data_IF_447055910805
#
_entry.id   IF_447055910805
#
_cell.length_a   1.000
_cell.length_b   1.000
_cell.length_c   1.000
_cell.angle_alpha   90.00
_cell.angle_beta   90.00
_cell.angle_gamma   90.00
#
_symmetry.space_group_name_H-M   'P 1'
#
loop_
_entity.id
_entity.type
_entity.pdbx_description
1 polymer ?
#
# COMPACT_ATOMS: atom_id res chain seq x y z
N UNK A 1 11.85 -10.41 -3.48
CA UNK A 1 11.59 -11.81 -3.12
C UNK A 1 10.15 -11.46 -2.85
N UNK A 2 9.14 -10.38 -2.78
CA UNK A 2 7.70 -10.31 -2.50
C UNK A 2 6.55 -10.09 -3.81
N UNK A 3 7.16 -11.16 -4.73
CA UNK A 3 6.01 -11.19 -5.41
C UNK A 3 5.22 -11.61 -5.45
N UNK A 4 4.88 -13.19 -4.93
CA UNK A 4 3.73 -13.69 -4.38
C UNK A 4 3.23 -13.41 -3.37
N UNK A 5 3.11 -12.73 -2.28
CA UNK A 5 2.37 -11.81 -1.33
C UNK A 5 1.93 -10.72 -1.92
N UNK A 6 3.03 -9.81 -3.11
CA UNK A 6 2.05 -8.68 -3.81
C UNK A 6 1.04 -9.34 -4.36
N UNK A 7 0.75 -10.31 -5.36
CA UNK A 7 -0.21 -10.89 -6.13
C UNK A 7 -1.64 -11.42 -5.12
N UNK A 8 -1.03 -11.99 -3.76
CA UNK A 8 -1.85 -12.46 -3.23
C UNK A 8 -2.64 -11.15 -2.60
N UNK A 9 -2.23 -10.41 -1.87
CA UNK A 9 -3.10 -9.34 -1.54
C UNK A 9 -3.82 -8.29 -2.63
N UNK A 10 -3.27 -8.06 -4.20
CA UNK A 10 -3.78 -7.78 -4.99
C UNK A 10 -5.30 -8.28 -5.42
N UNK A 11 -5.13 -9.72 -5.47
CA UNK A 11 -6.20 -11.10 -5.84
C UNK A 11 -7.57 -10.58 -4.39
N UNK A 12 -6.67 -10.23 -3.42
CA UNK A 12 -7.74 -10.50 -1.90
C UNK A 12 -8.54 -9.32 -2.47
N UNK A 13 -7.94 -8.12 -2.49
CA UNK A 13 -8.54 -6.87 -2.67
C UNK A 13 -9.39 -6.56 -4.13
N UNK A 14 -8.91 -7.20 -5.27
CA UNK A 14 -9.83 -7.32 -5.94
C UNK A 14 -11.17 -8.06 -5.87
N UNK A 15 -10.82 -9.12 -5.08
CA UNK A 15 -12.32 -10.32 -4.46
C UNK A 15 -12.98 -9.25 -3.85
N UNK A 16 -12.43 -8.50 -2.81
CA UNK A 16 -13.40 -7.70 -1.79
C UNK A 16 -14.27 -6.77 -2.21
N UNK A 17 -13.63 -5.69 -3.17
CA UNK A 17 -13.78 -4.30 -3.67
C UNK A 17 -13.91 -4.18 -4.88
N UNK A 18 -13.64 -5.22 -6.07
CA UNK A 18 -13.67 -5.07 -7.25
C UNK A 18 -12.29 -4.53 -7.82
N UNK A 19 -12.50 -4.08 -9.36
CA UNK A 19 -11.52 -2.90 -10.25
C UNK A 19 -11.55 -1.56 -9.73
N UNK A 20 -12.51 -1.39 -8.28
CA UNK A 20 -12.71 0.16 -8.58
C UNK A 20 -12.85 -0.05 -6.61
N UNK A 21 -12.16 0.56 -5.68
CA UNK A 21 -10.50 1.54 -6.41
C UNK A 21 -9.73 0.96 -7.19
N UNK A 22 -8.91 1.44 -7.80
CA UNK A 22 -7.60 0.93 -8.98
C UNK A 22 -6.55 0.70 -7.85
N UNK A 23 -6.22 -0.32 -7.48
CA UNK A 23 -5.38 -1.06 -6.62
C UNK A 23 -3.91 -1.26 -7.26
N UNK A 24 -2.93 -0.51 -6.77
CA UNK A 24 -1.55 -0.65 -7.28
C UNK A 24 -0.81 -1.09 -6.22
N UNK A 25 0.16 -2.02 -6.37
CA UNK A 25 0.95 -2.13 -5.08
C UNK A 25 2.73 -2.33 -5.75
N UNK A 26 3.35 -1.43 -4.80
CA UNK A 26 5.15 -1.28 -5.51
C UNK A 26 5.42 -1.85 -4.12
N UNK A 27 6.54 -2.04 -4.53
CA UNK A 27 7.77 -3.24 -3.32
C UNK A 27 8.69 -1.83 -2.74
N UNK A 28 8.80 -1.47 -1.92
CA UNK A 28 9.69 -0.62 -1.33
C UNK A 28 10.76 -1.07 -0.83
N UNK A 29 11.91 -0.94 -0.85
CA UNK A 29 13.35 -1.52 -0.26
C UNK A 29 13.23 -1.64 1.48
N UNK A 30 12.55 0.07 1.93
CA UNK A 30 12.79 0.45 3.49
C UNK A 30 11.39 -0.17 4.36
N UNK A 31 10.59 -0.71 3.61
CA UNK A 31 8.80 -0.26 3.98
C UNK A 31 8.46 -1.82 3.62
N UNK A 32 9.02 -2.45 3.03
CA UNK A 32 8.07 -3.75 2.23
C UNK A 32 7.44 -3.17 1.05
N UNK A 33 5.81 -3.19 1.47
CA UNK A 33 4.65 -2.85 0.27
C UNK A 33 3.74 -1.82 0.58
N UNK A 34 4.04 -1.29 -0.38
CA UNK A 34 3.25 0.15 -0.53
C UNK A 34 2.01 -0.46 -0.93
N UNK A 35 0.39 -0.04 -0.36
CA UNK A 35 -0.64 -0.55 -1.52
C UNK A 35 -1.08 1.09 -1.77
N UNK A 36 -1.13 1.52 -3.13
CA UNK A 36 -2.06 3.04 -3.70
C UNK A 36 -3.19 2.42 -4.06
N UNK A 37 -4.61 3.38 -3.72
CA UNK A 37 -5.73 2.90 -4.21
C UNK A 37 -6.39 4.32 -3.63
N UNK A 38 -7.97 4.42 -3.87
CA UNK A 38 -8.11 6.07 -3.98
C UNK A 38 -9.34 5.69 -3.17
N UNK A 39 -9.05 6.30 -1.82
CA UNK A 39 -9.62 6.16 -0.54
C UNK A 39 -11.37 6.46 -0.49
N UNK A 40 -11.54 6.89 -1.94
CA UNK A 40 -12.79 7.42 -1.62
C UNK A 40 -14.12 6.76 -2.01
N UNK A 41 -13.36 5.49 -2.61
CA UNK A 41 -14.01 3.89 -3.19
C UNK A 41 -13.86 2.89 -1.93
N UNK A 42 -13.18 3.03 -1.31
CA UNK A 42 -13.14 1.72 -0.04
C UNK A 42 -12.71 2.22 1.30
N UNK A 43 -12.89 1.95 2.41
CA UNK A 43 -12.74 2.19 3.74
C UNK A 43 -11.16 1.87 4.01
N UNK A 44 -10.91 2.79 4.57
CA UNK A 44 -9.45 2.27 4.73
C UNK A 44 -9.47 1.20 5.86
N UNK A 45 -10.42 0.99 7.33
CA UNK A 45 -10.66 0.41 7.89
C UNK A 45 -10.65 -1.28 7.21
N UNK A 46 -11.45 -1.13 6.34
CA UNK A 46 -11.52 -2.54 5.58
C UNK A 46 -10.72 -2.76 4.66
N UNK A 47 -10.23 -1.94 4.56
CA UNK A 47 -8.85 -2.26 3.64
C UNK A 47 -7.59 -2.83 4.41
N UNK A 48 -7.38 -2.05 5.46
CA UNK A 48 -6.43 -2.83 6.17
C UNK A 48 -6.55 -4.26 6.52
N UNK A 49 -7.78 -4.55 6.74
CA UNK A 49 -8.85 -5.68 7.74
C UNK A 49 -7.99 -6.96 6.34
N UNK A 50 -8.36 -6.78 4.86
CA UNK A 50 -7.66 -7.70 4.06
C UNK A 50 -6.56 -8.03 4.24
N UNK A 51 -5.80 -6.60 4.38
CA UNK A 51 -4.26 -7.02 4.10
C UNK A 51 -3.71 -7.70 5.29
N UNK A 52 -4.35 -7.55 6.84
CA UNK A 52 -3.89 -8.44 7.89
C UNK A 52 -4.33 -9.92 7.57
N UNK A 53 -5.46 -10.47 6.79
CA UNK A 53 -5.93 -11.28 6.62
C UNK A 53 -4.86 -12.09 5.78
N UNK A 54 -4.48 -11.36 4.90
CA UNK A 54 -3.86 -11.57 3.62
C UNK A 54 -2.01 -12.32 4.27
N UNK A 55 -1.75 -11.08 4.78
CA UNK A 55 -0.53 -11.59 5.26
C UNK A 55 -0.37 -11.37 6.11
N UNK A 56 -1.17 -11.50 7.17
CA UNK A 56 -0.47 -11.70 8.87
C UNK A 56 -0.29 -10.43 9.51
N UNK A 57 -0.77 -10.25 10.91
CA UNK A 57 -0.14 -9.22 11.83
C UNK A 57 1.14 -8.94 11.26
N UNK A 58 1.43 -7.85 11.37
CA UNK A 58 3.07 -7.01 11.10
C UNK A 58 3.76 -6.97 10.34
N UNK A 59 3.27 -7.29 8.62
CA UNK A 59 3.73 -6.96 7.65
C UNK A 59 3.38 -5.55 7.66
N UNK A 60 4.37 -4.87 6.91
CA UNK A 60 4.37 -3.28 6.75
C UNK A 60 3.84 -2.99 5.45
N UNK A 61 2.43 -2.86 5.14
CA UNK A 61 1.83 -2.14 3.92
C UNK A 61 1.48 -0.42 4.49
N UNK A 62 2.56 -0.30 3.35
CA UNK A 62 1.87 1.39 3.67
C UNK A 62 0.82 1.30 2.85
N UNK A 63 -0.34 2.48 3.73
CA UNK A 63 -1.19 2.84 2.58
C UNK A 63 -0.93 4.07 2.10
N UNK A 64 -1.15 4.55 0.36
CA UNK A 64 -1.25 5.71 0.34
C UNK A 64 -2.54 6.01 -0.79
N UNK A 65 -3.01 6.66 -0.01
CA UNK A 65 -5.26 6.95 -0.45
C UNK A 65 -4.81 7.84 -1.89
N UNK A 66 -3.44 8.34 -2.09
CA UNK A 66 -3.73 8.50 -3.65
C UNK A 66 -2.62 8.33 -4.00
N UNK A 67 -3.07 7.76 -5.41
CA UNK A 67 -2.16 7.71 -6.74
C UNK A 67 -1.11 8.82 -6.81
N UNK A 68 0.49 8.54 -6.33
CA UNK A 68 1.25 9.63 -6.80
C UNK A 68 0.85 10.00 -8.31
N UNK A 69 0.67 11.56 -8.60
CA UNK A 69 1.20 11.83 -9.85
C UNK A 69 2.45 11.34 -10.45
N UNK A 70 2.47 10.92 -11.93
CA UNK A 70 3.75 10.49 -12.07
C UNK A 70 5.24 11.20 -12.01
N UNK A 71 5.67 11.27 -11.13
CA UNK A 71 7.01 11.39 -10.69
C UNK A 71 6.86 12.30 -9.38
N UNK A 72 5.72 11.67 -8.71
CA UNK A 72 5.75 12.32 -6.91
C UNK A 72 6.67 11.25 -6.37
N UNK A 73 8.16 11.81 -6.34
CA UNK A 73 8.71 11.32 -5.55
C UNK A 73 8.07 10.99 -4.08
N UNK A 74 7.98 9.64 -3.56
CA UNK A 74 7.79 8.95 -1.97
C UNK A 74 9.03 10.05 -1.07
N UNK A 75 8.95 11.22 -0.54
CA UNK A 75 9.50 11.90 0.26
C UNK A 75 9.70 11.44 0.85
N UNK A 76 11.24 10.40 1.25
CA UNK A 76 11.66 9.88 2.67
C UNK A 76 11.87 11.05 3.71
N UNK A 77 10.59 10.36 4.70
CA UNK A 77 10.27 12.46 5.60
C UNK A 77 12.16 11.85 6.82
N UNK A 78 12.71 11.06 6.47
CA UNK A 78 14.55 10.90 6.90
C UNK A 78 15.59 11.73 6.63
N UNK A 79 15.24 12.81 6.54
CA UNK A 79 16.61 13.55 6.33
C UNK A 79 16.37 15.21 6.68
N UNK A 80 15.63 15.86 7.48
CA UNK A 80 15.59 16.99 8.17
C UNK A 80 16.47 17.25 10.07
N UNK A 81 16.54 16.12 10.39
CA UNK A 81 17.20 16.11 11.68
C UNK A 81 18.95 16.62 11.60
N UNK A 82 19.17 17.78 11.24
CA UNK A 82 20.41 18.63 11.47
C UNK A 82 20.20 19.62 11.76
N UNK A 83 20.35 19.99 13.42
CA UNK A 83 20.50 21.40 13.86
C UNK A 83 21.85 21.70 13.10
N UNK A 84 21.75 22.84 12.80
CA UNK A 84 23.19 24.23 12.96
C UNK A 84 22.40 25.08 12.86
#
# INVERSE_FOLDING_TARGET
MFERPAEQLLTALVSSFGDTPRWELRSNKGFGLVLAYDEGQAEMSEVRRVIEQTLGFGIGVILSPRFPSPGGQLVDSRSDYRMN
#
